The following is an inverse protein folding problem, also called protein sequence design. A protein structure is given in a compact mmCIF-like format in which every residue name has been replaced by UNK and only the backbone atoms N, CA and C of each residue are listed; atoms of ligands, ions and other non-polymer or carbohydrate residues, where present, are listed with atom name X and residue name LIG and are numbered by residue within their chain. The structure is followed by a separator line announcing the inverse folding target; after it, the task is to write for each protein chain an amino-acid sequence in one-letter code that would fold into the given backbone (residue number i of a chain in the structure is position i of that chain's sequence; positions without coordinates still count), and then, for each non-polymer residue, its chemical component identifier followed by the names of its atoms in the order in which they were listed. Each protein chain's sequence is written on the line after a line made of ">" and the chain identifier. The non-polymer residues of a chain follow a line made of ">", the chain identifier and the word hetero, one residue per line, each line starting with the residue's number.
data_IF_364691579148
#
_entry.id   IF_364691579148
#
_cell.length_a   1.000
_cell.length_b   1.000
_cell.length_c   1.000
_cell.angle_alpha   90.00
_cell.angle_beta   90.00
_cell.angle_gamma   90.00
#
_symmetry.space_group_name_H-M   'P 1'
#
loop_
_entity.id
_entity.type
_entity.pdbx_description
1 polymer ?
#
# COMPACT_ATOMS: atom_id res chain seq x y z
N UNK A 1 23.04 -4.29 -24.25
CA UNK A 1 22.72 -3.55 -23.02
C UNK A 1 23.07 -1.93 -23.53
N UNK A 2 24.08 -2.01 -23.71
CA UNK A 2 25.21 -0.31 -23.41
C UNK A 2 24.26 0.36 -24.88
N UNK A 3 23.98 -0.05 -25.60
CA UNK A 3 23.35 0.79 -26.53
C UNK A 3 21.86 0.61 -26.89
N UNK A 4 21.26 0.60 -25.80
CA UNK A 4 19.84 0.99 -25.45
C UNK A 4 19.55 1.52 -24.26
N UNK A 5 19.22 2.94 -24.41
CA UNK A 5 19.03 3.92 -23.33
C UNK A 5 17.71 3.86 -22.45
N UNK A 6 17.13 2.81 -23.07
CA UNK A 6 15.66 2.42 -21.78
C UNK A 6 16.06 1.28 -21.28
N UNK A 7 17.00 0.53 -21.68
CA UNK A 7 17.71 -0.61 -20.80
C UNK A 7 18.45 0.12 -19.65
N UNK A 8 18.70 0.62 -20.21
CA UNK A 8 20.27 1.82 -19.11
C UNK A 8 19.61 2.37 -17.93
N UNK A 9 18.44 3.21 -18.48
CA UNK A 9 17.64 3.75 -17.51
C UNK A 9 16.51 3.05 -16.15
N UNK A 10 16.23 2.13 -17.21
CA UNK A 10 15.17 0.95 -16.17
C UNK A 10 16.36 0.45 -15.34
N UNK A 11 17.72 -0.20 -15.68
CA UNK A 11 17.88 -1.16 -14.64
C UNK A 11 18.88 0.33 -13.55
N UNK A 12 19.09 1.61 -13.91
CA UNK A 12 19.28 2.56 -13.00
C UNK A 12 18.16 2.90 -12.23
N UNK A 13 16.89 2.51 -12.38
CA UNK A 13 15.88 2.99 -11.53
C UNK A 13 15.50 1.43 -11.05
N UNK A 14 15.79 0.24 -11.28
CA UNK A 14 15.72 -0.87 -10.26
C UNK A 14 16.99 -0.75 -9.40
N UNK A 15 18.07 -0.39 -9.83
CA UNK A 15 19.24 -0.15 -8.61
C UNK A 15 19.33 1.00 -7.79
N UNK A 16 17.99 2.11 -8.41
CA UNK A 16 17.41 2.95 -7.11
C UNK A 16 16.76 2.34 -5.80
N UNK A 17 15.50 1.46 -6.53
CA UNK A 17 14.48 0.95 -5.80
C UNK A 17 15.29 0.28 -4.91
N UNK A 18 16.30 -0.72 -5.31
CA UNK A 18 16.64 -1.57 -4.52
C UNK A 18 17.61 -0.65 -3.70
N UNK A 19 18.51 0.32 -3.72
CA UNK A 19 19.33 1.35 -2.65
C UNK A 19 18.04 1.53 -1.80
N UNK A 20 17.02 2.24 -2.11
CA UNK A 20 15.79 2.54 -1.31
C UNK A 20 15.43 1.49 -0.94
N UNK A 21 14.41 0.50 -0.98
CA UNK A 21 14.76 -0.32 0.28
C UNK A 21 15.72 -1.19 1.37
N UNK A 22 17.23 -1.33 0.44
CA UNK A 22 17.83 -1.64 1.55
C UNK A 22 18.91 -1.03 2.37
N UNK A 23 19.61 0.58 1.48
CA UNK A 23 19.97 1.49 2.18
C UNK A 23 19.38 2.44 2.91
N UNK A 24 17.73 2.61 2.52
CA UNK A 24 17.28 3.51 3.11
C UNK A 24 16.99 3.28 4.73
N UNK A 25 16.58 2.10 5.12
CA UNK A 25 16.43 1.55 6.87
C UNK A 25 17.27 2.01 7.25
N UNK A 26 18.89 1.96 6.59
CA UNK A 26 19.95 2.40 7.84
C UNK A 26 20.19 3.78 7.70
N UNK A 27 19.88 4.74 7.14
CA UNK A 27 19.57 5.87 7.09
C UNK A 27 18.26 6.52 7.85
N UNK A 28 16.76 5.64 7.09
CA UNK A 28 15.62 6.41 8.11
C UNK A 28 15.58 5.25 8.82
N UNK A 29 15.90 5.25 10.34
CA UNK A 29 15.77 4.19 11.52
C UNK A 29 14.44 3.97 12.23
N UNK A 30 13.34 4.51 11.71
CA UNK A 30 11.89 4.63 12.19
C UNK A 30 11.65 3.33 12.11
N UNK A 31 11.09 2.81 12.97
CA UNK A 31 10.65 0.93 12.89
C UNK A 31 9.05 1.52 12.63
N UNK A 32 8.68 0.77 11.32
CA UNK A 32 7.79 0.64 10.05
C UNK A 32 6.40 0.54 11.28
N UNK A 33 6.41 -0.20 12.41
CA UNK A 33 5.51 -0.99 13.52
C UNK A 33 4.72 0.01 14.43
N UNK A 34 5.63 1.14 14.84
CA UNK A 34 5.41 1.91 16.14
C UNK A 34 4.33 3.14 15.52
N UNK A 35 3.19 3.19 16.18
CA UNK A 35 2.39 3.94 16.09
C UNK A 35 2.72 5.09 16.83
N UNK A 36 1.96 6.59 16.17
CA UNK A 36 2.34 7.90 16.66
C UNK A 36 0.67 8.14 16.89
N UNK A 37 -0.01 7.90 18.18
CA UNK A 37 -1.30 8.35 18.06
C UNK A 37 -1.78 9.99 18.00
N UNK A 38 -0.69 10.83 18.11
CA UNK A 38 -1.01 11.92 17.84
C UNK A 38 -0.69 12.76 16.30
N UNK A 39 -0.29 11.77 15.58
CA UNK A 39 0.02 11.94 14.48
C UNK A 39 -0.68 10.88 13.31
N UNK A 40 -2.28 11.03 13.33
CA UNK A 40 -2.29 9.93 12.91
C UNK A 40 -2.79 10.67 11.50
N UNK A 41 -2.73 9.78 10.18
CA UNK A 41 -3.21 10.07 8.97
C UNK A 41 -2.86 11.44 8.20
N UNK A 42 -1.48 11.80 9.28
CA UNK A 42 -0.94 13.56 8.97
C UNK A 42 -0.31 13.06 7.27
N UNK A 43 -0.51 14.10 6.81
CA UNK A 43 -0.43 14.35 4.94
C UNK A 43 1.39 15.05 4.91
N UNK A 44 1.94 14.43 3.97
CA UNK A 44 3.22 15.30 3.71
C UNK A 44 3.34 16.34 3.87
N UNK A 45 4.73 17.06 4.49
CA UNK A 45 5.05 18.67 4.92
C UNK A 45 4.41 18.95 5.58
N UNK A 46 2.96 18.36 6.73
CA UNK A 46 2.15 18.90 7.68
C UNK A 46 3.24 19.65 8.73
N UNK A 47 2.64 20.49 9.12
CA UNK A 47 3.29 21.15 10.93
C UNK A 47 3.32 19.92 11.63
N UNK A 48 4.30 20.29 12.16
CA UNK A 48 4.46 18.99 13.47
C UNK A 48 4.27 19.82 14.96
N UNK A 49 3.89 20.66 15.00
CA UNK A 49 3.83 21.81 15.82
C UNK A 49 2.31 21.12 17.03
N UNK A 50 2.54 21.27 18.23
CA UNK A 50 1.64 20.61 19.05
C UNK A 50 1.53 21.44 20.08
N UNK A 51 0.77 22.12 20.68
CA UNK A 51 0.34 23.14 21.94
C UNK A 51 0.03 22.29 23.24
N UNK A 52 0.72 22.94 23.98
CA UNK A 52 0.38 22.15 25.33
C UNK A 52 -0.74 22.55 26.18
N UNK A 53 -1.88 22.01 26.32
CA UNK A 53 -2.68 22.22 27.49
C UNK A 53 -3.07 21.17 28.34
N UNK A 54 -3.89 21.89 29.06
CA UNK A 54 -4.57 21.01 30.25
C UNK A 54 -5.40 19.67 30.26
N UNK A 55 -5.38 18.60 30.76
CA UNK A 55 -5.85 17.58 30.35
C UNK A 55 -7.78 17.93 30.35
N UNK A 56 -8.27 16.94 29.34
CA UNK A 56 -9.75 17.40 28.81
C UNK A 56 -10.47 17.66 30.35
N UNK A 57 -10.91 18.15 30.37
CA UNK A 57 -12.28 18.71 31.61
C UNK A 57 -13.84 18.64 30.67
N UNK A 58 -14.39 17.36 31.10
CA UNK A 58 -15.75 17.59 30.66
C UNK A 58 -16.34 18.86 30.36
N UNK A 59 -17.21 19.17 29.77
CA UNK A 59 -18.00 20.37 29.34
C UNK A 59 -19.00 20.66 29.86
N UNK A 60 -19.43 21.92 30.95
CA UNK A 60 -20.71 21.83 31.78
C UNK A 60 -20.85 23.17 31.03
N UNK A 61 -22.01 22.55 29.85
CA UNK A 61 -22.56 23.78 29.27
C UNK A 61 -23.80 24.73 29.99
N UNK A 62 -24.25 24.17 31.18
CA UNK A 62 -25.42 24.98 31.93
C UNK A 62 -25.04 26.36 32.44
N UNK A 63 -23.71 26.76 32.67
CA UNK A 63 -23.22 28.23 32.68
C UNK A 63 -23.44 28.92 31.44
N UNK A 64 -23.60 28.53 30.03
CA UNK A 64 -23.39 29.52 29.31
C UNK A 64 -24.56 30.46 29.20
N UNK A 65 -24.06 32.05 28.69
CA UNK A 65 -25.48 32.52 28.13
C UNK A 65 -25.47 32.35 26.66
N UNK A 66 -26.64 31.84 26.38
CA UNK A 66 -27.31 31.81 25.00
C UNK A 66 -26.90 32.81 23.73
N UNK A 67 -25.98 32.35 23.10
CA UNK A 67 -25.57 34.07 22.06
C UNK A 67 -26.73 34.07 21.12
N UNK A 68 -27.14 35.64 21.10
CA UNK A 68 -28.11 36.08 20.45
C UNK A 68 -27.88 36.19 18.95
N UNK A 69 -28.91 36.00 18.17
CA UNK A 69 -28.69 36.24 16.79
C UNK A 69 -28.41 37.36 16.27
N UNK A 70 -28.23 37.60 15.40
CA UNK A 70 -27.57 38.97 14.43
C UNK A 70 -28.05 38.56 12.88
N UNK A 71 -27.95 39.69 12.44
CA UNK A 71 -27.69 40.13 10.77
C UNK A 71 -26.87 39.39 9.88
N UNK A 72 -26.92 37.97 9.42
CA UNK A 72 -25.77 37.08 8.98
C UNK A 72 -25.83 36.08 9.93
N UNK A 73 -26.14 36.05 10.78
CA UNK A 73 -26.35 34.95 11.86
C UNK A 73 -27.34 34.16 12.55
N UNK A 74 -28.30 34.16 11.51
CA UNK A 74 -29.55 33.85 12.08
C UNK A 74 -30.01 32.73 13.35
N UNK A 75 -29.33 31.79 13.68
CA UNK A 75 -29.51 30.79 14.64
C UNK A 75 -28.21 31.26 15.79
N UNK A 76 -27.82 32.48 15.52
CA UNK A 76 -26.42 32.65 16.90
C UNK A 76 -25.51 31.73 16.90
N UNK A 77 -25.16 31.18 15.67
CA UNK A 77 -24.11 29.22 15.56
C UNK A 77 -22.90 30.31 15.95
N UNK A 78 -21.92 29.79 17.21
CA UNK A 78 -20.48 30.10 17.54
C UNK A 78 -19.86 29.44 17.93
N UNK A 79 -18.63 29.18 18.24
CA UNK A 79 -17.42 28.17 18.70
C UNK A 79 -17.50 28.93 20.20
N UNK A 80 -17.73 27.74 21.28
CA UNK A 80 -17.97 28.26 22.52
C UNK A 80 -16.17 28.54 23.46
N UNK A 81 -15.43 27.50 22.45
CA UNK A 81 -14.27 27.51 23.12
C UNK A 81 -13.12 27.49 21.99
N UNK A 82 -11.87 28.16 22.08
CA UNK A 82 -10.82 27.58 21.04
C UNK A 82 -11.06 26.00 20.48
N UNK A 83 -10.99 25.80 19.35
CA UNK A 83 -11.01 24.38 18.87
C UNK A 83 -9.57 23.76 18.62
N UNK A 84 -10.04 22.61 19.50
CA UNK A 84 -8.88 21.68 19.34
C UNK A 84 -8.74 20.14 18.89
N UNK A 85 -7.65 19.26 19.22
CA UNK A 85 -7.91 17.92 18.94
C UNK A 85 -8.27 17.27 20.00
N UNK A 86 -8.41 17.87 21.19
CA UNK A 86 -9.70 17.47 22.23
C UNK A 86 -11.04 17.35 21.69
N UNK A 87 -11.29 18.74 21.78
CA UNK A 87 -12.47 18.66 21.03
C UNK A 87 -12.98 19.81 20.79
N UNK A 88 -14.25 20.05 19.78
CA UNK A 88 -15.01 21.67 19.16
C UNK A 88 -16.08 21.71 20.16
N UNK A 89 -16.51 22.72 20.36
CA UNK A 89 -17.62 23.14 21.22
C UNK A 89 -18.37 24.46 20.68
N UNK A 90 -19.36 23.72 20.25
CA UNK A 90 -20.46 24.94 19.63
C UNK A 90 -21.90 25.02 20.25
N UNK A 91 -21.96 26.46 20.01
CA UNK A 91 -23.22 26.90 21.10
C UNK A 91 -24.41 27.39 19.85
N UNK A 92 -25.72 27.83 20.17
CA UNK A 92 -26.25 28.40 19.28
C UNK A 92 -27.17 29.01 20.05
N UNK A 93 -28.03 30.36 19.45
CA UNK A 93 -29.61 30.29 20.61
C UNK A 93 -30.43 29.44 20.71
N UNK A 94 -30.69 29.56 21.95
CA UNK A 94 -32.04 28.19 22.20
C UNK A 94 -33.35 29.07 21.25
N UNK A 95 -33.70 28.10 20.83
CA UNK A 95 -34.59 27.93 20.17
C UNK A 95 -36.22 26.67 20.20
N UNK A 96 -36.81 26.28 20.20
CA UNK A 96 -37.75 25.24 20.18
C UNK A 96 -37.86 24.28 19.25
N UNK A 97 -37.10 24.51 18.52
CA UNK A 97 -36.91 23.32 17.23
C UNK A 97 -35.89 22.65 17.51
N UNK A 98 -35.67 21.39 16.88
CA UNK A 98 -34.58 20.34 16.83
C UNK A 98 -33.55 21.39 15.67
N UNK A 99 -32.63 20.87 15.59
CA UNK A 99 -31.44 21.41 14.58
C UNK A 99 -30.80 20.15 14.29
N UNK A 100 -29.83 20.03 13.13
CA UNK A 100 -28.91 18.92 12.79
C UNK A 100 -28.03 19.82 12.68
N UNK A 101 -26.63 18.58 12.91
CA UNK A 101 -25.31 19.46 12.52
C UNK A 101 -24.65 18.35 11.51
N UNK A 102 -23.84 19.12 10.84
CA UNK A 102 -23.14 18.35 10.04
C UNK A 102 -21.54 19.12 10.30
N UNK A 103 -20.53 18.20 9.50
CA UNK A 103 -18.99 18.36 9.44
C UNK A 103 -18.54 18.14 8.63
N UNK A 104 -17.71 18.49 7.66
CA UNK A 104 -17.23 18.45 6.41
C UNK A 104 -16.42 19.14 6.36
N UNK A 105 -14.91 18.81 5.25
CA UNK A 105 -13.58 19.04 5.10
C UNK A 105 -13.54 20.04 4.31
N UNK A 106 -15.04 19.92 3.53
CA UNK A 106 -14.74 21.13 2.21
C UNK A 106 -16.01 22.49 2.14
N UNK A 107 -16.27 23.28 1.75
CA UNK A 107 -17.07 24.39 2.14
C UNK A 107 -18.55 23.81 1.30
N UNK A 108 -19.39 24.14 1.84
CA UNK A 108 -20.78 23.29 1.36
C UNK A 108 -21.39 24.17 0.23
N UNK A 109 -20.69 25.41 -0.25
CA UNK A 109 -20.47 25.96 -1.15
C UNK A 109 -19.98 25.39 -2.74
N UNK A 110 -19.05 24.93 -2.33
CA UNK A 110 -18.12 23.93 -2.84
C UNK A 110 -19.07 22.80 -3.69
N UNK A 111 -19.72 22.01 -2.59
CA UNK A 111 -20.03 20.59 -3.02
C UNK A 111 -21.73 20.63 -3.15
N UNK A 112 -22.24 21.69 -3.01
CA UNK A 112 -23.39 21.35 -3.19
C UNK A 112 -24.67 20.98 -2.17
N UNK A 113 -23.67 20.22 -1.29
CA UNK A 113 -24.04 19.49 -0.18
C UNK A 113 -23.58 19.25 0.99
N UNK A 114 -24.23 19.14 2.27
CA UNK A 114 -23.82 19.16 3.27
C UNK A 114 -23.78 17.60 3.90
N UNK A 115 -23.69 16.52 3.14
CA UNK A 115 -23.32 15.16 3.46
C UNK A 115 -23.89 14.80 4.10
N UNK A 116 -23.18 13.57 5.21
CA UNK A 116 -23.83 12.80 6.45
C UNK A 116 -23.70 13.68 7.45
N UNK A 117 -25.33 13.88 8.43
CA UNK A 117 -25.25 14.39 9.53
C UNK A 117 -24.56 13.94 10.39
N UNK A 118 -23.86 14.83 11.27
CA UNK A 118 -22.99 14.72 12.23
C UNK A 118 -23.78 14.19 13.33
N UNK A 119 -24.99 14.61 14.16
CA UNK A 119 -25.87 14.64 15.35
C UNK A 119 -27.36 15.79 14.70
N UNK A 120 -28.49 14.96 14.91
CA UNK A 120 -29.78 15.56 15.34
C UNK A 120 -29.82 16.24 17.00
N UNK A 121 -29.85 17.54 17.21
CA UNK A 121 -30.26 18.02 18.11
C UNK A 121 -31.28 18.87 18.82
N UNK A 122 -31.63 18.34 20.16
CA UNK A 122 -32.41 19.25 20.88
C UNK A 122 -32.04 20.42 22.43
N UNK A 123 -30.71 20.10 22.01
CA UNK A 123 -29.95 20.87 23.39
C UNK A 123 -29.26 22.42 22.56
N UNK A 124 -29.09 23.38 22.89
CA UNK A 124 -28.59 24.52 22.10
C UNK A 124 -27.39 24.40 22.25
N UNK A 125 -26.84 23.25 22.14
CA UNK A 125 -24.90 22.94 22.34
C UNK A 125 -24.69 21.71 21.87
N UNK A 126 -23.30 21.61 21.28
CA UNK A 126 -22.53 20.45 21.09
C UNK A 126 -21.43 19.90 21.28
N UNK A 127 -20.74 19.15 21.63
CA UNK A 127 -19.75 18.91 21.56
C UNK A 127 -18.63 17.61 20.58
N UNK A 128 -18.31 18.00 19.92
CA UNK A 128 -17.68 17.16 19.10
C UNK A 128 -16.32 16.65 19.27
N UNK A 129 -16.11 15.80 19.64
CA UNK A 129 -14.87 14.83 19.92
C UNK A 129 -14.56 13.40 19.43
N UNK A 130 -14.94 13.79 18.13
CA UNK A 130 -15.10 12.50 16.81
C UNK A 130 -13.69 12.72 15.90
N UNK A 131 -12.68 11.86 16.22
CA UNK A 131 -11.55 11.91 15.23
C UNK A 131 -11.25 13.50 14.59
N UNK A 132 -11.66 14.51 15.93
CA UNK A 132 -10.57 15.90 15.13
C UNK A 132 -9.22 15.28 14.59
N UNK A 133 -8.97 15.94 13.56
CA UNK A 133 -7.28 16.47 13.00
C UNK A 133 -7.46 17.90 12.89
N UNK A 134 -5.97 18.39 13.24
CA UNK A 134 -5.51 19.51 12.89
C UNK A 134 -5.80 19.88 11.60
N UNK A 135 -7.26 20.22 11.11
CA UNK A 135 -7.42 20.54 10.00
C UNK A 135 -8.74 21.85 10.09
N UNK A 136 -9.05 22.20 8.92
CA UNK A 136 -9.76 23.22 8.46
C UNK A 136 -11.46 22.35 8.45
N UNK A 137 -12.19 22.44 9.49
CA UNK A 137 -13.61 21.75 9.29
C UNK A 137 -14.53 23.35 9.01
N UNK A 138 -15.71 22.41 8.29
CA UNK A 138 -16.97 23.20 8.09
C UNK A 138 -18.32 22.43 8.91
N UNK A 139 -18.42 23.19 10.01
CA UNK A 139 -19.49 23.04 10.62
C UNK A 139 -20.87 23.49 10.43
N UNK A 140 -21.77 23.31 9.64
CA UNK A 140 -22.63 23.61 9.37
C UNK A 140 -24.36 23.14 9.98
N UNK A 141 -24.78 24.10 10.78
CA UNK A 141 -26.48 23.67 11.63
C UNK A 141 -27.61 24.19 10.71
N UNK A 142 -28.02 23.34 10.56
CA UNK A 142 -29.43 23.50 10.12
C UNK A 142 -30.99 23.58 11.23
N UNK A 143 -31.67 24.34 10.63
CA UNK A 143 -33.07 24.20 11.49
C UNK A 143 -33.82 23.02 10.96
N UNK A 144 -34.35 22.28 11.27
CA UNK A 144 -35.68 21.73 11.46
C UNK A 144 -37.14 22.05 11.69
N UNK A 145 -37.79 21.76 10.89
CA UNK A 145 -38.97 22.24 10.81
C UNK A 145 -40.46 20.84 11.36
N UNK A 146 -41.29 20.97 12.29
CA UNK A 146 -41.89 20.22 12.90
C UNK A 146 -42.24 18.87 12.41
N UNK A 147 -42.10 18.37 10.82
CA UNK A 147 -42.19 17.32 10.33
C UNK A 147 -40.65 16.59 10.33
N UNK A 148 -39.72 17.51 10.86
CA UNK A 148 -38.71 17.19 10.46
C UNK A 148 -37.59 17.03 10.05
N UNK A 149 -37.85 17.99 8.66
CA UNK A 149 -37.22 18.61 7.32
C UNK A 149 -36.52 19.23 7.35
N UNK A 150 -35.57 19.53 6.50
CA UNK A 150 -34.47 20.63 6.59
C UNK A 150 -35.51 21.61 5.72
N UNK A 151 -34.83 22.83 7.10
CA UNK A 151 -35.55 23.92 6.53
C UNK A 151 -34.42 25.30 5.57
N UNK A 152 -34.53 26.00 4.92
CA UNK A 152 -33.70 26.82 3.96
C UNK A 152 -32.73 27.86 4.82
N UNK A 153 -33.20 28.15 6.74
CA UNK A 153 -32.36 29.01 7.41
C UNK A 153 -30.96 27.52 7.91
N UNK A 154 -29.78 28.17 7.86
CA UNK A 154 -28.58 27.38 7.76
C UNK A 154 -27.57 28.28 8.17
N UNK A 155 -26.49 27.82 9.35
CA UNK A 155 -25.59 28.66 9.72
C UNK A 155 -24.33 27.74 9.01
N UNK A 156 -23.16 28.58 8.85
CA UNK A 156 -21.72 27.59 8.66
C UNK A 156 -20.88 28.06 9.12
N UNK A 157 -19.59 27.36 10.07
CA UNK A 157 -18.79 28.06 10.51
C UNK A 157 -17.40 27.10 10.13
N UNK A 158 -16.91 28.41 9.56
CA UNK A 158 -15.08 27.62 8.95
C UNK A 158 -14.38 27.72 10.43
N UNK A 159 -13.69 26.37 11.07
CA UNK A 159 -13.38 26.39 12.30
C UNK A 159 -11.94 25.57 12.27
N UNK A 160 -11.02 26.17 12.25
CA UNK A 160 -9.25 25.91 12.27
C UNK A 160 -9.13 24.97 13.60
N UNK A 161 -8.87 23.49 13.86
CA UNK A 161 -8.27 23.11 14.59
C UNK A 161 -7.24 22.88 15.07
N UNK A 162 -6.76 23.21 16.11
CA UNK A 162 -5.43 23.39 16.45
C UNK A 162 -5.21 22.17 17.07
N UNK A 163 -3.83 21.33 17.38
CA UNK A 163 -3.29 20.64 17.96
C UNK A 163 -2.63 20.33 19.22
N UNK A 164 -3.50 19.54 19.74
CA UNK A 164 -3.15 19.94 21.64
C UNK A 164 -2.66 18.32 22.05
N UNK A 165 -2.00 18.56 23.32
CA UNK A 165 -1.81 17.46 24.13
C UNK A 165 -1.56 17.84 25.60
N UNK A 166 -1.73 17.18 26.19
CA UNK A 166 -1.52 17.56 27.55
C UNK A 166 -0.31 17.02 28.29
N UNK A 167 0.21 17.93 29.31
CA UNK A 167 1.53 18.05 29.60
C UNK A 167 1.77 16.71 30.38
N UNK A 168 0.82 15.77 31.03
CA UNK A 168 1.23 14.41 31.13
C UNK A 168 1.27 13.45 30.21
N UNK A 169 1.04 13.70 28.61
CA UNK A 169 0.62 13.02 27.78
C UNK A 169 2.33 12.55 27.46
N UNK A 170 2.37 14.38 27.10
CA UNK A 170 4.07 14.81 26.75
C UNK A 170 5.07 14.30 27.61
N UNK A 171 5.00 14.02 28.59
CA UNK A 171 5.85 13.04 29.09
C UNK A 171 5.82 11.87 29.10
N UNK A 172 4.96 11.40 29.12
CA UNK A 172 4.76 9.87 28.91
C UNK A 172 5.46 9.61 27.66
N UNK A 173 5.21 10.41 26.37
CA UNK A 173 5.91 10.15 25.38
C UNK A 173 7.30 10.49 25.45
N UNK A 174 8.05 11.08 26.23
CA UNK A 174 8.91 11.70 26.34
C UNK A 174 9.26 13.02 25.78
N UNK A 175 8.56 13.54 24.93
CA UNK A 175 8.61 15.27 24.55
C UNK A 175 9.15 16.59 25.48
N UNK A 176 9.03 15.79 26.43
CA UNK A 176 9.22 16.85 27.77
C UNK A 176 9.87 16.00 28.89
N UNK A 177 10.51 16.40 29.42
CA UNK A 177 11.78 15.45 30.56
C UNK A 177 10.67 15.49 31.52
N UNK A 178 10.40 14.82 32.97
CA UNK A 178 10.19 15.11 34.40
C UNK A 178 10.23 16.09 34.71
N UNK A 179 11.70 16.86 34.84
CA UNK A 179 11.85 17.61 35.65
C UNK A 179 11.97 19.33 34.70
N UNK A 180 11.82 19.25 33.52
CA UNK A 180 11.27 20.39 32.39
C UNK A 180 9.84 20.87 32.76
N UNK A 181 10.08 22.27 33.57
CA UNK A 181 8.81 23.24 33.41
C UNK A 181 8.26 23.09 32.38
N UNK A 182 7.02 22.67 32.22
CA UNK A 182 6.41 22.96 30.86
C UNK A 182 5.35 23.87 30.73
N UNK A 183 5.17 25.17 30.50
CA UNK A 183 3.48 25.87 30.35
C UNK A 183 2.68 25.50 29.41
N UNK A 184 1.29 25.45 29.69
CA UNK A 184 0.24 25.39 29.41
C UNK A 184 0.15 26.60 27.68
N UNK A 185 0.07 26.38 26.92
CA UNK A 185 -0.25 27.43 25.41
C UNK A 185 1.64 26.94 25.09
N UNK A 186 3.28 26.27 25.50
CA UNK A 186 4.20 25.86 25.36
C UNK A 186 3.66 25.53 24.01
N UNK A 187 4.55 25.46 22.53
CA UNK A 187 4.22 25.01 21.51
C UNK A 187 5.97 23.56 21.26
N UNK A 188 5.23 22.54 21.06
CA UNK A 188 6.38 21.16 20.92
C UNK A 188 6.61 20.96 19.58
N UNK A 189 7.52 20.14 18.85
CA UNK A 189 7.91 19.78 18.02
C UNK A 189 7.08 18.47 17.75
N UNK A 190 6.38 17.75 17.42
CA UNK A 190 6.11 15.96 17.38
C UNK A 190 7.66 15.59 16.09
N UNK A 191 7.70 14.45 16.09
CA UNK A 191 8.33 13.53 15.60
C UNK A 191 7.88 14.03 13.34
N UNK A 192 9.30 13.78 13.16
CA UNK A 192 9.17 14.01 11.56
C UNK A 192 8.93 13.01 10.94
N UNK A 193 7.33 12.80 10.10
CA UNK A 193 7.18 11.94 8.36
C UNK A 193 7.28 12.64 7.51
N UNK A 194 8.45 12.29 6.71
CA UNK A 194 8.57 13.37 5.92
C UNK A 194 7.41 12.49 4.62
N UNK A 195 6.99 11.92 4.41
CA UNK A 195 5.69 11.36 3.59
C UNK A 195 4.73 10.68 4.11
N UNK A 196 4.57 11.87 5.47
CA UNK A 196 3.16 11.81 6.60
C UNK A 196 3.06 10.24 7.03
N UNK A 197 2.27 9.94 7.93
CA UNK A 197 1.68 8.91 8.43
C UNK A 197 0.32 7.92 7.76
N UNK A 198 0.41 7.17 8.22
CA UNK A 198 -1.14 6.03 7.72
C UNK A 198 -2.10 6.36 9.00
N UNK A 199 -3.00 5.82 8.59
CA UNK A 199 -4.92 5.53 9.74
C UNK A 199 -4.02 5.16 10.96
N UNK A 200 -2.83 4.49 11.01
CA UNK A 200 -2.40 4.25 12.70
C UNK A 200 -1.24 5.13 13.08
N UNK A 201 -0.76 5.95 12.44
CA UNK A 201 -0.20 6.87 12.53
C UNK A 201 1.49 6.32 12.56
N UNK A 202 1.51 5.31 12.09
CA UNK A 202 3.31 4.65 11.21
C UNK A 202 3.47 5.58 10.42
N UNK A 203 4.85 5.70 10.54
CA UNK A 203 5.74 6.62 9.68
C UNK A 203 5.59 5.97 7.50
N UNK A 204 4.93 6.56 7.10
CA UNK A 204 4.59 6.25 5.81
C UNK A 204 6.26 6.02 4.56
N UNK A 205 7.11 6.82 5.22
CA UNK A 205 8.30 6.51 4.79
C UNK A 205 9.04 5.35 4.90
N UNK A 206 8.87 4.70 6.54
CA UNK A 206 9.71 3.80 7.03
C UNK A 206 8.83 2.16 6.15
N UNK A 207 7.82 2.52 6.52
CA UNK A 207 6.95 1.80 5.68
C UNK A 207 6.58 1.00 4.17
N UNK A 208 7.42 2.15 3.09
CA UNK A 208 7.24 2.00 1.66
C UNK A 208 9.03 1.30 1.61
N UNK A 209 9.87 1.46 2.54
CA UNK A 209 11.18 1.02 2.54
C UNK A 209 11.12 -0.34 2.49
N UNK A 210 10.24 -0.87 3.99
CA UNK A 210 10.47 -1.81 4.50
C UNK A 210 9.11 -2.95 3.94
N UNK A 211 8.36 -2.27 3.18
CA UNK A 211 7.49 -2.84 2.66
C UNK A 211 7.69 -3.64 1.03
N UNK A 212 8.86 -2.45 1.03
CA UNK A 212 9.79 -2.63 -0.81
C UNK A 212 10.53 -3.97 -0.49
N UNK A 213 11.08 -4.05 0.72
CA UNK A 213 11.97 -5.41 0.79
C UNK A 213 11.18 -6.94 0.68
N UNK A 214 9.89 -6.79 1.31
CA UNK A 214 9.06 -7.56 1.34
C UNK A 214 8.48 -8.12 -0.15
N UNK A 215 7.67 -7.18 -0.84
CA UNK A 215 7.77 -7.29 -2.00
C UNK A 215 8.50 -7.36 -3.28
N UNK A 216 9.63 -6.83 -3.15
CA UNK A 216 10.89 -7.40 -3.75
C UNK A 216 11.70 -8.85 -3.84
N UNK A 217 11.39 -9.00 -2.27
CA UNK A 217 11.51 -10.28 -1.92
C UNK A 217 10.83 -11.58 -2.63
N UNK A 218 9.38 -11.36 -2.61
CA UNK A 218 8.81 -12.43 -3.32
C UNK A 218 8.93 -12.40 -4.54
N UNK A 219 8.43 -10.79 -5.64
CA UNK A 219 8.64 -10.57 -6.75
C UNK A 219 10.08 -11.54 -7.50
N UNK A 220 11.33 -11.55 -6.87
CA UNK A 220 12.43 -11.98 -7.56
C UNK A 220 12.68 -13.60 -7.07
N UNK A 221 12.11 -13.45 -5.59
CA UNK A 221 12.63 -14.87 -5.34
C UNK A 221 11.26 -16.58 -5.53
N UNK A 222 9.98 -15.66 -5.95
CA UNK A 222 9.01 -16.93 -6.68
C UNK A 222 9.38 -17.07 -8.27
N UNK A 223 9.24 -15.90 -8.94
CA UNK A 223 10.12 -15.81 -10.26
C UNK A 223 11.32 -16.78 -10.72
N UNK A 224 11.83 -16.97 -9.71
CA UNK A 224 13.45 -17.70 -9.74
C UNK A 224 13.35 -19.04 -9.78
N UNK A 225 12.43 -19.10 -8.14
CA UNK A 225 12.09 -20.74 -7.96
C UNK A 225 11.58 -20.92 -9.26
N UNK A 226 9.95 -20.98 -9.27
CA UNK A 226 8.90 -21.49 -10.47
C UNK A 226 9.84 -21.63 -11.80
N UNK A 227 10.54 -20.60 -12.40
CA UNK A 227 11.00 -20.77 -13.21
C UNK A 227 12.06 -22.15 -13.36
N UNK A 228 12.82 -22.02 -12.48
CA UNK A 228 13.98 -23.43 -12.41
C UNK A 228 13.31 -24.29 -12.60
N UNK A 229 11.75 -24.46 -11.91
CA UNK A 229 11.08 -25.56 -12.13
C UNK A 229 10.52 -26.07 -13.35
N UNK A 230 10.32 -24.78 -13.93
CA UNK A 230 9.81 -24.76 -15.69
C UNK A 230 10.79 -25.17 -16.17
N UNK A 231 12.25 -25.17 -15.58
CA UNK A 231 13.56 -25.16 -16.77
C UNK A 231 13.33 -26.58 -16.95
N UNK A 232 14.03 -27.31 -15.48
CA UNK A 232 14.08 -28.48 -15.10
C UNK A 232 12.95 -29.57 -15.99
N UNK A 233 11.40 -29.46 -15.54
CA UNK A 233 10.43 -29.95 -15.92
C UNK A 233 10.61 -29.91 -17.52
N UNK A 234 10.47 -28.57 -18.57
CA UNK A 234 10.42 -28.22 -19.72
C UNK A 234 11.09 -29.43 -20.29
N UNK A 235 12.88 -29.00 -19.64
CA UNK A 235 13.99 -29.76 -20.24
C UNK A 235 13.78 -31.39 -20.39
N UNK A 236 13.46 -32.15 -19.35
CA UNK A 236 13.14 -33.22 -19.88
C UNK A 236 11.99 -34.04 -20.36
N UNK A 237 10.79 -32.95 -20.54
CA UNK A 237 9.56 -33.50 -21.22
C UNK A 237 10.05 -32.90 -22.61
N UNK A 238 10.52 -31.57 -23.19
CA UNK A 238 11.12 -31.48 -24.46
C UNK A 238 12.33 -32.62 -24.97
N UNK A 239 13.24 -33.29 -24.18
CA UNK A 239 14.37 -34.05 -24.63
C UNK A 239 13.77 -35.37 -24.51
N UNK A 240 12.57 -36.17 -23.86
CA UNK A 240 12.84 -37.46 -23.69
C UNK A 240 11.40 -37.22 -24.81
N UNK A 241 10.44 -36.51 -25.08
CA UNK A 241 9.58 -36.28 -26.17
C UNK A 241 8.52 -37.97 -26.20
N UNK A 242 7.84 -38.21 -26.77
CA UNK A 242 6.70 -38.72 -26.92
C UNK A 242 6.02 -39.27 -25.73
N UNK A 243 5.32 -40.77 -25.27
CA UNK A 243 4.57 -40.62 -24.63
C UNK A 243 4.84 -40.47 -23.19
N UNK A 244 5.88 -39.83 -22.89
CA UNK A 244 6.58 -39.07 -21.46
C UNK A 244 6.16 -37.62 -21.69
N UNK A 245 6.82 -36.62 -22.74
CA UNK A 245 6.41 -35.73 -23.29
C UNK A 245 4.73 -35.14 -22.89
N UNK A 246 3.99 -36.27 -23.59
CA UNK A 246 2.35 -35.92 -23.05
C UNK A 246 2.49 -36.01 -22.00
N UNK A 247 2.41 -36.92 -21.27
CA UNK A 247 2.10 -37.60 -19.91
C UNK A 247 2.63 -36.12 -18.76
N UNK A 248 3.47 -35.26 -19.20
CA UNK A 248 4.40 -34.54 -17.92
C UNK A 248 3.33 -33.25 -18.43
N UNK A 249 3.19 -32.78 -20.04
CA UNK A 249 2.55 -31.94 -20.38
C UNK A 249 0.70 -31.57 -19.67
N UNK A 250 0.36 -33.44 -19.76
CA UNK A 250 -1.28 -33.53 -19.19
C UNK A 250 -1.05 -32.95 -17.63
N UNK A 251 0.00 -33.59 -17.06
CA UNK A 251 0.12 -32.92 -15.58
C UNK A 251 0.54 -31.62 -15.40
N UNK A 252 1.37 -30.57 -16.29
CA UNK A 252 1.13 -29.59 -16.30
C UNK A 252 -0.41 -28.70 -16.48
N UNK A 253 -0.93 -29.46 -17.26
CA UNK A 253 -2.48 -28.97 -17.47
C UNK A 253 -3.45 -29.44 -16.73
N UNK A 254 -3.05 -29.99 -15.69
CA UNK A 254 -4.21 -30.30 -14.94
C UNK A 254 -3.68 -29.23 -13.53
N UNK A 255 -2.26 -28.73 -13.17
CA UNK A 255 -2.09 -27.78 -12.48
C UNK A 255 -2.38 -26.34 -12.88
N UNK A 256 -2.32 -26.13 -14.58
CA UNK A 256 -3.13 -24.86 -14.57
C UNK A 256 -4.81 -24.54 -14.23
N UNK A 257 -5.03 -25.80 -14.42
CA UNK A 257 -6.68 -26.31 -14.18
C UNK A 257 -7.15 -25.67 -12.54
N UNK A 258 -5.98 -25.74 -11.69
CA UNK A 258 -6.24 -24.97 -10.13
C UNK A 258 -6.66 -24.06 -10.12
N UNK A 259 -7.55 -23.38 -9.79
CA UNK A 259 -8.20 -21.73 -9.77
C UNK A 259 -7.10 -21.27 -8.36
N UNK A 260 -6.22 -20.33 -8.71
CA UNK A 260 -5.12 -20.08 -8.10
C UNK A 260 -5.71 -19.47 -6.94
N UNK A 261 -6.54 -18.43 -6.78
CA UNK A 261 -7.12 -17.90 -5.77
C UNK A 261 -7.48 -19.09 -4.62
N UNK A 262 -8.75 -19.98 -5.04
CA UNK A 262 -8.74 -20.74 -4.40
C UNK A 262 -7.82 -21.80 -3.14
N UNK A 263 -6.66 -22.19 -4.49
CA UNK A 263 -5.46 -22.60 -3.86
C UNK A 263 -4.36 -21.96 -3.09
N UNK A 264 -4.76 -20.21 -2.58
CA UNK A 264 -4.14 -19.58 -2.04
C UNK A 264 -4.78 -19.41 -1.02
N UNK A 265 -6.08 -19.51 -1.13
CA UNK A 265 -6.93 -19.23 0.23
C UNK A 265 -7.03 -21.17 1.36
N UNK A 266 -6.70 -22.07 0.06
CA UNK A 266 -6.37 -23.66 0.85
C UNK A 266 -5.14 -23.36 1.81
N UNK A 267 -4.20 -22.75 0.99
CA UNK A 267 -2.84 -22.60 1.65
C UNK A 267 -2.69 -21.62 2.60
N UNK A 268 -2.79 -20.74 2.70
CA UNK A 268 -3.45 -20.09 3.97
C UNK A 268 -3.72 -20.31 5.28
N UNK A 269 -5.22 -21.23 5.10
CA UNK A 269 -5.67 -22.31 6.05
C UNK A 269 -5.11 -23.50 6.24
N UNK A 270 -4.10 -24.46 5.17
CA UNK A 270 -3.49 -25.64 5.94
C UNK A 270 -2.49 -25.17 6.84
N UNK A 271 -1.66 -24.10 6.69
CA UNK A 271 -0.29 -23.03 7.20
C UNK A 271 -1.02 -22.73 8.16
N UNK A 272 -1.94 -22.50 8.87
CA UNK A 272 -2.61 -21.87 9.80
C UNK A 272 -2.15 -20.55 9.98
N UNK A 273 -1.94 -19.96 9.12
CA UNK A 273 -1.46 -18.64 9.63
C UNK A 273 -2.25 -17.81 10.49
N UNK A 274 -2.07 -17.73 11.74
CA UNK A 274 -2.15 -16.76 13.02
C UNK A 274 -1.95 -15.40 12.75
N UNK A 275 -2.63 -14.61 13.76
CA UNK A 275 -2.08 -13.11 13.92
C UNK A 275 -0.78 -13.19 14.11
N UNK A 276 -0.21 -11.96 13.34
CA UNK A 276 1.03 -12.01 13.53
C UNK A 276 2.06 -12.52 12.80
N UNK A 277 1.44 -13.34 12.08
CA UNK A 277 2.75 -14.39 11.24
C UNK A 277 2.29 -13.67 9.46
N UNK A 278 3.41 -13.12 8.82
CA UNK A 278 3.57 -12.57 7.73
C UNK A 278 2.59 -13.48 6.66
N UNK A 279 2.65 -14.30 6.35
CA UNK A 279 1.98 -15.30 5.38
C UNK A 279 2.72 -15.11 4.12
N UNK A 280 4.32 -14.69 4.40
CA UNK A 280 4.64 -14.61 3.47
C UNK A 280 5.10 -16.10 2.19
N UNK A 281 5.31 -17.03 3.56
CA UNK A 281 6.12 -18.99 3.13
C UNK A 281 4.86 -19.25 2.56
N UNK A 282 3.67 -19.34 2.71
CA UNK A 282 2.75 -20.02 2.07
C UNK A 282 2.25 -19.42 0.60
N UNK A 283 2.34 -18.05 0.71
CA UNK A 283 2.02 -17.11 -0.89
C UNK A 283 3.15 -17.35 -1.63
N UNK A 284 4.72 -17.43 -1.39
CA UNK A 284 6.10 -18.41 -2.29
C UNK A 284 5.28 -19.83 -2.58
N UNK A 285 5.35 -20.12 -1.55
CA UNK A 285 4.89 -22.34 -1.93
C UNK A 285 3.51 -22.13 -2.92
N UNK A 286 2.76 -21.53 -2.97
CA UNK A 286 1.45 -21.15 -3.77
C UNK A 286 1.65 -21.04 -5.10
N UNK A 287 2.65 -19.29 -5.22
CA UNK A 287 2.90 -19.19 -6.19
C UNK A 287 4.14 -20.14 -7.23
N UNK A 288 5.18 -20.82 -6.39
CA UNK A 288 6.02 -21.78 -7.04
C UNK A 288 5.23 -22.93 -7.52
N UNK A 289 4.09 -23.40 -6.42
CA UNK A 289 4.15 -24.92 -6.89
C UNK A 289 3.05 -24.86 -8.16
N UNK A 290 1.86 -23.48 -8.69
CA UNK A 290 1.17 -23.04 -9.53
C UNK A 290 1.55 -22.42 -10.67
N UNK A 291 2.47 -21.36 -10.59
CA UNK A 291 3.06 -21.02 -11.74
C UNK A 291 3.93 -21.60 -12.77
N UNK A 292 4.86 -22.36 -12.48
CA UNK A 292 6.02 -23.32 -13.05
C UNK A 292 5.37 -23.43 -14.25
N UNK A 293 4.16 -23.96 -14.38
CA UNK A 293 3.84 -24.92 -16.05
C UNK A 293 4.13 -23.66 -17.30
N UNK A 294 3.35 -22.44 -17.25
CA UNK A 294 3.84 -21.70 -18.07
C UNK A 294 5.48 -21.45 -18.59
N UNK A 295 6.62 -21.17 -17.89
CA UNK A 295 8.11 -21.69 -18.00
C UNK A 295 8.25 -22.83 -18.65
N UNK A 296 7.68 -23.89 -17.78
CA UNK A 296 7.89 -25.51 -18.66
C UNK A 296 7.63 -25.66 -19.80
N UNK A 297 6.28 -24.97 -20.27
CA UNK A 297 5.87 -25.29 -21.96
C UNK A 297 6.96 -24.58 -22.78
N UNK A 298 7.10 -23.01 -22.70
CA UNK A 298 8.36 -22.39 -22.93
C UNK A 298 9.85 -23.19 -23.34
N UNK A 299 10.06 -23.54 -22.10
CA UNK A 299 11.53 -24.19 -22.60
C UNK A 299 11.33 -25.53 -22.99
N UNK A 300 10.19 -26.04 -22.74
CA UNK A 300 10.29 -27.58 -23.79
C UNK A 300 10.08 -27.48 -25.46
N UNK A 301 9.59 -26.44 -25.27
CA UNK A 301 9.37 -25.41 -27.07
C UNK A 301 10.47 -25.38 -27.47
N UNK A 302 11.58 -24.66 -26.88
CA UNK A 302 13.01 -24.83 -27.03
C UNK A 302 13.70 -25.61 -27.43
N UNK A 303 13.52 -26.63 -26.28
CA UNK A 303 14.24 -27.83 -26.60
C UNK A 303 14.14 -29.02 -27.25
N UNK A 304 12.35 -28.90 -27.83
CA UNK A 304 12.32 -29.60 -29.00
C UNK A 304 13.31 -29.58 -30.23
N UNK A 305 12.99 -27.77 -30.38
CA UNK A 305 13.67 -27.12 -31.54
C UNK A 305 15.24 -27.46 -31.68
N UNK A 306 16.05 -27.04 -30.61
CA UNK A 306 17.57 -27.95 -30.56
C UNK A 306 17.92 -29.23 -30.56
N UNK A 307 16.40 -30.18 -30.10
CA UNK A 307 16.88 -31.58 -30.23
C UNK A 307 17.22 -32.21 -31.51
N UNK A 308 16.64 -31.22 -32.55
CA UNK A 308 16.74 -31.64 -34.17
C UNK A 308 17.84 -30.97 -34.73
N UNK A 309 18.23 -30.38 -34.44
CA UNK A 309 19.99 -30.25 -34.56
C UNK A 309 21.23 -30.54 -35.00
N UNK A 310 21.78 -30.70 -35.70
CA UNK A 310 22.83 -31.59 -36.32
C UNK A 310 23.98 -31.76 -34.93
N UNK A 311 24.58 -30.96 -34.43
CA UNK A 311 25.78 -31.04 -33.31
C UNK A 311 24.89 -31.94 -32.12
N UNK A 312 24.01 -31.82 -32.07
CA UNK A 312 23.05 -32.63 -30.61
C UNK A 312 23.09 -34.16 -31.37
N UNK A 313 22.21 -34.13 -32.52
CA UNK A 313 22.51 -35.62 -33.03
C UNK A 313 24.13 -36.44 -32.97
N UNK A 314 25.16 -35.74 -33.50
CA UNK A 314 26.67 -36.00 -33.21
C UNK A 314 26.77 -36.55 -31.99
N UNK A 315 26.38 -35.47 -31.00
CA UNK A 315 26.99 -35.77 -29.41
C UNK A 315 26.41 -36.83 -28.86
N UNK A 316 25.09 -37.58 -29.81
CA UNK A 316 24.72 -39.32 -29.30
C UNK A 316 24.80 -40.00 -29.90
N UNK A 317 25.20 -39.75 -31.14
CA UNK A 317 26.23 -40.84 -31.76
C UNK A 317 27.68 -41.47 -31.20
N UNK A 318 28.39 -40.16 -30.71
CA UNK A 318 29.39 -40.31 -29.61
C UNK A 318 29.14 -40.82 -28.78
N UNK A 319 27.97 -41.34 -28.02
CA UNK A 319 27.83 -42.00 -26.53
C UNK A 319 27.68 -40.87 -25.22
N UNK A 320 27.21 -39.86 -26.19
CA UNK A 320 26.79 -38.55 -24.72
C UNK A 320 25.68 -39.00 -23.80
N UNK A 321 25.87 -38.86 -22.69
CA UNK A 321 24.75 -39.24 -22.37
C UNK A 321 23.31 -37.98 -21.99
N UNK A 322 22.12 -38.25 -21.47
CA UNK A 322 21.04 -37.37 -21.55
C UNK A 322 21.39 -36.09 -20.95
N UNK A 323 21.87 -36.43 -19.09
CA UNK A 323 22.42 -34.96 -18.53
C UNK A 323 23.37 -34.31 -19.47
N UNK A 324 24.30 -35.30 -19.96
CA UNK A 324 25.18 -34.35 -20.39
C UNK A 324 24.74 -33.28 -21.71
N UNK A 325 24.02 -34.00 -22.29
CA UNK A 325 23.65 -33.03 -24.06
C UNK A 325 22.41 -31.81 -23.09
N UNK A 326 22.10 -32.33 -22.75
CA UNK A 326 20.70 -31.41 -21.83
C UNK A 326 21.39 -30.41 -21.65
N UNK A 327 22.42 -30.47 -20.19
CA UNK A 327 23.37 -29.71 -19.68
C UNK A 327 24.47 -28.71 -20.20
N UNK A 328 25.46 -29.68 -21.22
CA UNK A 328 26.47 -28.84 -21.55
C UNK A 328 25.44 -27.92 -23.28
N UNK A 329 24.68 -28.54 -23.90
CA UNK A 329 24.86 -28.26 -25.03
C UNK A 329 23.08 -27.80 -25.10
N UNK A 330 22.32 -27.75 -24.70
CA UNK A 330 20.74 -27.40 -25.28
C UNK A 330 20.99 -26.19 -23.87
N UNK A 331 20.82 -26.81 -23.05
CA UNK A 331 20.88 -25.58 -21.83
C UNK A 331 21.22 -24.24 -21.99
N UNK A 332 22.33 -24.26 -22.32
CA UNK A 332 23.29 -22.79 -22.78
C UNK A 332 22.41 -22.17 -23.87
N UNK A 333 22.14 -22.66 -24.78
CA UNK A 333 21.86 -22.73 -26.43
C UNK A 333 20.41 -22.08 -25.73
N UNK A 334 19.64 -22.19 -24.73
CA UNK A 334 18.10 -21.63 -24.26
C UNK A 334 18.28 -20.22 -22.98
N UNK A 335 19.52 -20.11 -22.79
CA UNK A 335 19.57 -19.07 -21.40
C UNK A 335 18.99 -18.04 -21.90
N UNK A 336 19.45 -17.29 -23.37
CA UNK A 336 18.46 -16.24 -23.91
C UNK A 336 16.95 -16.25 -23.73
N UNK A 337 16.26 -17.14 -23.74
CA UNK A 337 15.10 -17.34 -24.02
C UNK A 337 14.56 -17.42 -21.98
N UNK A 338 15.42 -18.34 -21.56
CA UNK A 338 15.46 -18.34 -19.70
C UNK A 338 15.61 -17.10 -19.22
N UNK A 339 16.47 -16.29 -19.68
CA UNK A 339 16.34 -14.86 -18.69
C UNK A 339 15.47 -14.20 -19.51
N UNK A 340 15.34 -13.71 -20.18
CA UNK A 340 13.85 -12.82 -21.16
C UNK A 340 13.08 -13.59 -20.23
N UNK A 341 12.33 -14.70 -19.88
CA UNK A 341 11.09 -14.96 -19.50
C UNK A 341 11.18 -14.60 -17.60
N UNK A 342 12.37 -14.71 -16.95
CA UNK A 342 12.45 -14.82 -15.81
C UNK A 342 12.33 -12.92 -15.79
N UNK A 343 12.74 -12.04 -16.71
CA UNK A 343 12.52 -10.85 -16.35
C UNK A 343 11.10 -10.43 -16.65
N UNK A 344 10.17 -10.60 -17.40
CA UNK A 344 8.63 -10.57 -17.25
C UNK A 344 7.75 -11.37 -16.38
N UNK A 345 8.81 -12.36 -15.68
CA UNK A 345 8.03 -13.33 -14.42
C UNK A 345 8.03 -12.09 -12.99
N UNK A 346 9.10 -11.60 -13.07
CA UNK A 346 9.24 -10.61 -11.86
C UNK A 346 8.12 -9.29 -11.74
N UNK A 347 7.99 -8.62 -12.92
CA UNK A 347 6.41 -8.01 -13.04
C UNK A 347 4.91 -8.10 -12.73
N UNK A 348 5.46 -9.60 -13.23
CA UNK A 348 4.07 -10.68 -12.92
C UNK A 348 3.47 -10.81 -11.52
N UNK A 349 4.75 -11.18 -10.85
CA UNK A 349 4.91 -12.09 -9.43
C UNK A 349 4.72 -10.80 -8.49
N UNK A 350 5.33 -9.67 -8.69
CA UNK A 350 5.36 -8.51 -7.95
C UNK A 350 3.46 -7.98 -7.90
N UNK A 351 2.91 -7.79 -9.07
CA UNK A 351 1.80 -7.81 -9.27
C UNK A 351 0.34 -8.80 -8.79
N UNK A 352 1.26 -10.10 -8.49
CA UNK A 352 0.49 -10.60 -8.10
C UNK A 352 0.73 -10.90 -6.66
N UNK A 353 1.65 -10.25 -6.05
CA UNK A 353 2.03 -10.48 -4.66
C UNK A 353 1.43 -8.97 -4.38
N UNK A 354 0.98 -8.14 -5.10
CA UNK A 354 0.68 -6.78 -4.66
C UNK A 354 -1.34 -6.93 -4.55
N UNK A 355 -1.57 -7.71 -5.56
CA UNK A 355 -2.89 -7.97 -6.02
C UNK A 355 -3.39 -8.95 -4.78
N UNK A 356 -2.94 -9.93 -4.25
CA UNK A 356 -2.82 -10.93 -3.34
C UNK A 356 -2.75 -10.23 -1.88
N UNK A 357 -2.42 -9.38 -1.67
CA UNK A 357 -1.89 -8.31 -0.23
C UNK A 357 -3.14 -7.47 -0.57
N UNK A 358 -3.60 -6.69 -1.41
CA UNK A 358 -4.74 -5.22 -1.34
C UNK A 358 -6.07 -6.44 -1.15
N UNK A 359 -6.29 -7.39 -1.54
CA UNK A 359 -7.61 -8.32 -1.28
C UNK A 359 -7.51 -8.86 0.35
N UNK A 360 -6.35 -9.19 0.99
CA UNK A 360 -6.00 -9.35 2.10
C UNK A 360 -5.85 -10.82 2.27
N UNK A 361 -5.31 -10.95 1.25
CA UNK A 361 -5.16 -12.71 1.34
C UNK A 361 -3.46 -13.05 1.00
N UNK A 362 -2.77 -11.77 0.99
CA UNK A 362 -1.36 -11.85 1.27
C UNK A 362 -0.63 -11.46 2.41
N UNK A 363 0.40 -10.78 2.22
CA UNK A 363 1.13 -10.63 3.78
C UNK A 363 0.40 -9.93 4.64
N UNK A 364 0.27 -10.24 5.95
CA UNK A 364 -0.56 -10.03 7.01
C UNK A 364 0.04 -9.09 7.99
N UNK A 365 -0.62 -7.79 8.51
CA UNK A 365 -0.01 -7.23 9.67
C UNK A 365 0.49 -7.81 10.38
N UNK A 366 1.81 -7.40 11.09
CA UNK A 366 2.53 -6.21 11.55
C UNK A 366 3.34 -5.86 10.22
N UNK A 367 3.60 -7.07 9.09
CA UNK A 367 4.41 -6.96 8.23
C UNK A 367 4.45 -5.67 6.98
N UNK A 368 4.89 -4.85 6.09
CA UNK A 368 3.92 -4.02 5.24
C UNK A 368 4.63 -4.92 4.38
N UNK A 369 3.60 -4.38 3.37
CA UNK A 369 3.77 -4.80 1.87
C UNK A 369 3.61 -3.91 1.34
N UNK A 370 3.86 -3.48 -0.43
CA UNK A 370 3.14 -2.33 -1.27
C UNK A 370 1.90 -2.50 -1.02
N UNK A 371 1.37 -3.87 -1.69
CA UNK A 371 0.12 -4.05 -1.88
C UNK A 371 -0.80 -4.37 -0.25
N UNK A 372 -0.45 -4.38 0.63
CA UNK A 372 -1.28 -3.93 1.63
C UNK A 372 -1.19 -3.14 2.48
N UNK A 373 -0.22 -2.03 1.68
CA UNK A 373 -0.45 -0.83 1.87
C UNK A 373 -1.63 0.03 1.01
N UNK A 374 -1.44 -0.29 0.36
CA UNK A 374 -2.76 -0.17 -1.17
C UNK A 374 -3.85 -0.59 -0.36
N UNK A 375 -3.80 -1.90 0.04
CA UNK A 375 -5.55 -1.88 1.03
C UNK A 375 -5.57 -1.27 2.01
N UNK A 376 -4.92 -1.03 2.60
CA UNK A 376 -5.27 0.23 4.03
C UNK A 376 -5.63 1.21 3.17
N UNK A 377 -4.55 1.99 2.22
CA UNK A 377 -4.61 3.61 1.70
C UNK A 377 -6.17 3.96 0.91
N UNK A 378 -6.41 2.40 0.35
CA UNK A 378 -8.07 2.63 -0.41
C UNK A 378 -9.20 3.14 0.73
N UNK A 379 -8.99 2.69 1.86
CA UNK A 379 -10.18 3.30 2.98
C UNK A 379 -10.21 4.75 2.96
N UNK A 380 -9.30 5.37 2.84
CA UNK A 380 -8.79 6.66 3.40
C UNK A 380 -8.88 7.74 2.25
N UNK A 381 -9.28 6.90 0.91
CA UNK A 381 -8.27 7.59 -0.47
C UNK A 381 -8.90 8.96 -0.56
N UNK A 382 -9.98 9.18 -0.23
CA UNK A 382 -10.90 10.73 -0.64
C UNK A 382 -10.26 11.75 0.54
N UNK A 383 -10.01 11.39 1.96
CA UNK A 383 -9.21 12.09 2.70
C UNK A 383 -8.09 12.21 3.31
N UNK A 384 -7.04 10.99 2.69
CA UNK A 384 -5.50 11.05 3.32
C UNK A 384 -4.95 10.46 1.42
N UNK A 385 -4.91 11.02 0.58
CA UNK A 385 -4.89 10.26 -0.75
C UNK A 385 -3.32 9.55 -1.00
N UNK A 386 -2.25 10.47 0.06
CA UNK A 386 -1.05 9.75 -0.18
C UNK A 386 -0.84 8.64 0.33
N UNK A 387 -1.93 7.92 1.38
CA UNK A 387 -1.99 6.50 2.00
C UNK A 387 -1.87 5.22 0.92
N UNK A 388 -2.55 5.74 -0.04
CA UNK A 388 -2.58 5.00 -1.22
C UNK A 388 -1.93 5.05 -2.67
N UNK A 389 -1.22 6.55 -2.81
CA UNK A 389 -0.74 7.16 -3.74
C UNK A 389 1.10 6.43 -3.80
N UNK A 390 1.65 6.47 -2.78
CA UNK A 390 2.77 6.24 -3.17
C UNK A 390 3.29 4.67 -2.56
N UNK A 391 2.51 3.95 -2.23
CA UNK A 391 2.83 2.72 -2.31
C UNK A 391 2.09 2.06 -3.92
N UNK A 392 1.46 2.71 -4.41
CA UNK A 392 0.45 2.40 -5.77
C UNK A 392 1.73 2.86 -7.04
N UNK A 393 2.45 4.07 -7.07
CA UNK A 393 3.55 4.05 -7.60
C UNK A 393 4.78 3.45 -7.14
N UNK A 394 5.25 2.78 -6.26
CA UNK A 394 6.36 2.21 -5.86
C UNK A 394 5.92 0.90 -6.76
N UNK A 395 4.80 0.34 -6.76
CA UNK A 395 4.40 -0.85 -7.57
C UNK A 395 4.47 -1.05 -8.95
N UNK A 396 4.05 0.30 -9.38
CA UNK A 396 4.19 1.07 -11.03
C UNK A 396 5.32 1.27 -11.41
N UNK A 397 6.45 1.80 -10.72
CA UNK A 397 7.42 2.11 -10.99
C UNK A 397 8.66 0.83 -11.49
N UNK A 398 8.31 -0.05 -10.23
CA UNK A 398 8.68 -1.19 -10.34
C UNK A 398 8.53 -2.41 -11.30
N UNK A 399 7.14 -2.42 -11.75
CA UNK A 399 6.20 -2.99 -12.49
C UNK A 399 7.03 -2.35 -13.66
N UNK A 400 7.10 -1.10 -14.27
CA UNK A 400 7.59 -0.60 -15.38
C UNK A 400 9.15 -0.75 -15.78
N UNK A 401 9.79 -0.82 -14.76
CA UNK A 401 11.29 -0.79 -14.83
C UNK A 401 11.69 -2.19 -14.99
N UNK A 402 10.88 -3.17 -14.75
CA UNK A 402 11.12 -4.69 -15.16
C UNK A 402 10.96 -5.27 -16.78
N UNK A 403 9.61 -4.74 -16.87
CA UNK A 403 9.33 -4.40 -17.82
C UNK A 403 10.20 -3.54 -19.17
N UNK A 404 10.34 -2.72 -19.10
CA UNK A 404 11.65 -1.79 -20.07
C UNK A 404 13.23 -2.88 -19.95
N UNK A 405 13.58 -3.07 -18.75
CA UNK A 405 14.37 -4.38 -18.35
C UNK A 405 14.54 -5.16 -19.69
N UNK A 406 13.08 -6.73 -19.16
CA UNK A 406 13.19 -7.38 -20.30
C UNK A 406 12.76 -7.47 -21.11
N UNK A 407 12.23 -6.21 -22.08
CA UNK A 407 12.12 -5.84 -23.32
C UNK A 407 14.05 -5.28 -23.79
N UNK A 408 14.25 -4.31 -23.51
CA UNK A 408 16.17 -4.21 -23.66
C UNK A 408 17.02 -5.21 -23.51
N UNK A 409 16.36 -6.45 -22.55
CA UNK A 409 17.37 -7.38 -23.00
C UNK A 409 17.12 -8.42 -24.00
N UNK A 410 15.84 -8.54 -23.95
CA UNK A 410 15.50 -9.42 -25.58
C UNK A 410 15.74 -8.83 -26.52
N UNK A 411 15.88 -7.43 -26.83
CA UNK A 411 16.80 -6.82 -28.09
C UNK A 411 18.02 -7.35 -28.33
N UNK A 412 18.48 -7.44 -27.33
CA UNK A 412 20.07 -7.77 -26.87
C UNK A 412 20.31 -9.04 -26.95
N UNK A 413 19.67 -9.64 -26.76
CA UNK A 413 19.95 -11.55 -26.95
C UNK A 413 19.42 -11.34 -28.48
N UNK A 414 18.39 -11.36 -29.08
CA UNK A 414 18.05 -11.48 -30.60
C UNK A 414 19.14 -11.14 -31.56
N UNK A 415 19.26 -12.60 -31.86
CA UNK A 415 20.54 -12.39 -32.67
C UNK A 415 19.89 -12.21 -33.94
N UNK A 416 18.86 -12.24 -34.74
CA UNK A 416 18.21 -11.24 -35.95
C UNK A 416 18.30 -9.86 -35.97
N UNK A 417 18.78 -9.13 -35.10
CA UNK A 417 19.09 -7.99 -35.09
C UNK A 417 20.07 -7.56 -35.30
N UNK A 418 21.06 -8.26 -34.90
CA UNK A 418 22.77 -8.28 -35.41
C UNK A 418 23.05 -8.24 -36.40
N UNK A 419 22.23 -8.98 -37.55
CA UNK A 419 22.72 -8.60 -39.04
C UNK A 419 22.27 -8.00 -39.75
N UNK A 420 21.65 -7.12 -39.67
CA UNK A 420 21.22 -5.89 -39.88
C UNK A 420 21.99 -4.40 -40.33
N UNK A 421 23.05 -4.54 -39.31
CA UNK A 421 23.88 -3.10 -39.42
C UNK A 421 25.35 -4.08 -40.37
#
# INVERSE_FOLDING_TARGET
>A
MRANPRAMSSLGLILALLAFVTVGPMVWTVDPSVQDVDQIGISPGADRQVTLTTPFIPWEPEALTPPTPSTGNLLGFTLAQSATTQSVRLTWADQDSPRRLYRNLFAPEDTGSFGLPLADLDTPYFEDRLDLQPETYYYTLVALDAAGEESETTATLTIDVTRVISIAQAQERGLIQPDESAEIGQTLKLAWHPLGTDYLGRDMLARLMYGGQVSLFIGLLAPLAFVFLGVIYGSVAGFLGGPVDQAMMRFADFVVALPFLLFMILFKVVFGIGPGESGILPMLAAMIILLWPAPARLVRGQILQIREEAYVSASKLLGATTPYVVGRHMLPNTLGVILVTITFQVPSAIFTEAFLSFIGMGVAPPTPSWGAMCNEGIKSMLTRPHELLFPAMMISATVLAFNLLGDGLRDALDARMRGAE
#
